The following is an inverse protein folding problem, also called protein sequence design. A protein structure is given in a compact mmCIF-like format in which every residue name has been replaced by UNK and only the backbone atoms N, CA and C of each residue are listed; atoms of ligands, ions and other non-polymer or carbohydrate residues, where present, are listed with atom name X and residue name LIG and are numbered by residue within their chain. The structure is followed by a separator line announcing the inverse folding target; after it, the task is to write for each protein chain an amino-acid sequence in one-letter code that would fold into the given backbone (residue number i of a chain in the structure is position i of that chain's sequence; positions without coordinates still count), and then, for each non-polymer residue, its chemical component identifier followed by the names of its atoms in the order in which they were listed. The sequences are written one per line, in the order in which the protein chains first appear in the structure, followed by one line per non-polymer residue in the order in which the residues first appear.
data_IF_292273595344
#
_entry.id   IF_292273595344
#
_cell.length_a   1.000
_cell.length_b   1.000
_cell.length_c   1.000
_cell.angle_alpha   90.00
_cell.angle_beta   90.00
_cell.angle_gamma   90.00
#
_symmetry.space_group_name_H-M   'P 1'
#
loop_
_entity.id
_entity.type
_entity.pdbx_description
1 polymer ?
#
# COMPACT_ATOMS: atom_id res chain seq x y z
N UNK A 1 13.24 -45.49 -64.98
CA UNK A 1 13.79 -46.94 -64.38
C UNK A 1 14.79 -46.84 -63.33
N UNK A 2 14.84 -47.21 -62.47
CA UNK A 2 15.65 -47.75 -61.31
C UNK A 2 16.81 -46.67 -60.59
N UNK A 3 16.89 -47.05 -59.59
CA UNK A 3 17.27 -46.17 -58.03
C UNK A 3 18.55 -46.49 -58.00
N UNK A 4 19.38 -46.18 -57.79
CA UNK A 4 20.90 -46.04 -56.77
C UNK A 4 21.51 -45.06 -55.72
N UNK A 5 21.02 -45.79 -54.88
CA UNK A 5 21.42 -44.99 -53.60
C UNK A 5 23.94 -45.31 -53.50
N UNK A 6 24.27 -43.73 -52.78
CA UNK A 6 25.48 -44.28 -52.29
C UNK A 6 25.39 -42.62 -52.22
N UNK A 7 26.40 -41.98 -51.00
CA UNK A 7 26.94 -42.28 -50.12
C UNK A 7 27.27 -40.90 -49.22
N UNK A 8 27.31 -41.34 -47.77
CA UNK A 8 27.55 -39.54 -47.39
C UNK A 8 28.84 -39.55 -47.22
N UNK A 9 29.36 -38.42 -47.67
CA UNK A 9 30.84 -37.87 -47.04
C UNK A 9 30.69 -36.43 -46.33
N UNK A 10 31.31 -36.56 -45.53
CA UNK A 10 31.19 -35.19 -44.46
C UNK A 10 31.90 -33.49 -45.25
N UNK A 11 31.32 -32.52 -44.90
CA UNK A 11 32.16 -31.45 -45.18
C UNK A 11 31.94 -30.43 -43.69
N UNK A 12 33.12 -30.13 -43.23
CA UNK A 12 32.90 -29.26 -41.61
C UNK A 12 32.15 -28.50 -41.83
N UNK A 13 31.21 -27.77 -40.87
CA UNK A 13 30.70 -26.21 -41.02
C UNK A 13 31.79 -25.66 -39.83
N UNK A 14 32.96 -24.64 -39.69
CA UNK A 14 33.35 -24.24 -38.53
C UNK A 14 32.32 -23.53 -37.97
N UNK A 15 31.55 -23.86 -36.59
CA UNK A 15 30.46 -22.95 -35.75
C UNK A 15 31.72 -21.91 -35.41
N UNK A 16 31.40 -20.60 -36.23
CA UNK A 16 31.82 -19.44 -35.50
C UNK A 16 30.82 -18.67 -34.60
N UNK A 17 30.49 -19.40 -33.21
CA UNK A 17 30.01 -18.79 -32.01
C UNK A 17 31.00 -18.31 -31.05
N UNK A 18 31.24 -16.88 -31.24
CA UNK A 18 31.61 -15.63 -30.43
C UNK A 18 30.57 -15.63 -29.01
N UNK A 19 30.96 -15.78 -27.48
CA UNK A 19 29.87 -15.58 -26.98
C UNK A 19 29.90 -14.40 -26.67
N UNK A 20 28.83 -13.38 -27.17
CA UNK A 20 28.33 -12.21 -26.59
C UNK A 20 27.78 -11.94 -25.09
N UNK A 21 28.81 -11.93 -24.33
CA UNK A 21 28.59 -11.68 -23.13
C UNK A 21 27.98 -10.39 -22.82
N UNK A 22 26.80 -10.29 -23.00
CA UNK A 22 25.77 -9.25 -22.24
C UNK A 22 25.59 -9.03 -20.74
N UNK A 23 26.72 -8.43 -20.17
CA UNK A 23 26.11 -7.93 -18.68
C UNK A 23 24.84 -7.29 -18.84
N UNK A 24 23.63 -8.39 -18.16
CA UNK A 24 22.63 -7.34 -18.00
C UNK A 24 23.00 -6.76 -16.47
N UNK A 25 23.25 -5.66 -16.36
CA UNK A 25 23.18 -4.76 -15.27
C UNK A 25 21.48 -3.97 -15.55
N UNK A 26 20.84 -5.39 -14.19
CA UNK A 26 20.02 -5.03 -14.08
C UNK A 26 20.06 -4.09 -13.29
N UNK A 27 19.67 -2.77 -13.38
CA UNK A 27 19.66 -1.50 -12.43
C UNK A 27 18.56 -1.73 -11.59
N UNK A 28 19.04 -2.32 -10.67
CA UNK A 28 17.91 -1.32 -9.42
C UNK A 28 17.54 -0.68 -9.43
N UNK A 29 16.38 -0.25 -9.92
CA UNK A 29 15.47 1.17 -10.24
C UNK A 29 14.83 1.28 -8.84
N UNK A 30 15.46 2.31 -7.95
CA UNK A 30 15.22 2.68 -6.58
C UNK A 30 13.58 3.39 -7.14
N UNK A 31 12.63 3.05 -6.64
CA UNK A 31 11.42 3.90 -6.56
C UNK A 31 11.28 5.44 -6.23
N UNK A 32 11.36 5.81 -7.35
CA UNK A 32 11.31 7.39 -6.98
C UNK A 32 9.86 7.81 -6.38
N UNK A 33 10.16 9.01 -5.83
CA UNK A 33 8.65 10.01 -5.50
C UNK A 33 8.33 10.00 -6.89
N UNK A 34 6.71 9.92 -7.20
CA UNK A 34 6.35 10.62 -8.72
C UNK A 34 5.89 12.04 -8.61
N UNK A 35 6.66 12.37 -9.54
CA UNK A 35 6.50 14.17 -9.96
C UNK A 35 4.69 14.31 -9.42
N UNK A 36 4.18 13.74 -10.33
CA UNK A 36 2.76 14.57 -9.39
C UNK A 36 2.24 14.36 -7.82
N UNK A 37 3.27 14.01 -7.36
CA UNK A 37 2.85 13.68 -5.39
C UNK A 37 3.32 15.48 -5.45
N UNK A 38 4.37 15.47 -6.41
CA UNK A 38 4.84 17.41 -5.83
C UNK A 38 3.57 18.33 -5.47
N UNK A 39 2.84 18.09 -6.30
CA UNK A 39 1.51 18.87 -6.53
C UNK A 39 0.89 18.81 -5.25
N UNK A 40 0.52 17.91 -4.06
CA UNK A 40 -0.19 17.58 -3.35
C UNK A 40 0.74 17.70 -2.24
N UNK A 41 1.68 17.42 -2.08
CA UNK A 41 3.06 17.50 -1.07
C UNK A 41 2.60 18.82 0.27
N UNK A 42 2.41 20.00 0.26
CA UNK A 42 2.14 20.89 0.53
C UNK A 42 0.90 20.75 1.45
N UNK A 43 0.02 20.70 0.67
CA UNK A 43 -1.55 20.13 1.07
C UNK A 43 -1.78 19.04 1.90
N UNK A 44 -1.19 18.02 1.94
CA UNK A 44 -1.21 16.46 2.40
C UNK A 44 -0.37 17.36 3.86
N UNK A 45 0.43 17.73 3.86
CA UNK A 45 1.31 18.51 5.24
C UNK A 45 0.73 19.31 5.89
N UNK A 46 -0.32 20.28 5.67
CA UNK A 46 -1.26 20.86 5.71
C UNK A 46 -2.63 20.43 6.59
N UNK A 47 -2.85 19.42 5.82
CA UNK A 47 -4.09 18.64 6.30
C UNK A 47 -3.72 17.99 7.36
N UNK A 48 -2.76 17.13 6.83
CA UNK A 48 -2.01 15.91 8.25
C UNK A 48 -2.00 16.86 9.61
N UNK A 49 -1.09 17.92 9.53
CA UNK A 49 -0.94 18.06 10.68
C UNK A 49 -2.09 19.05 11.36
N UNK A 50 -2.85 19.39 10.56
CA UNK A 50 -4.35 19.73 11.22
C UNK A 50 -4.80 19.12 11.77
N UNK A 51 -5.24 17.70 11.90
CA UNK A 51 -5.18 16.59 11.96
C UNK A 51 -4.79 16.00 13.53
N UNK A 52 -3.56 16.06 12.97
CA UNK A 52 -2.82 15.33 14.06
C UNK A 52 -1.96 15.76 14.51
N UNK A 53 -1.26 17.10 14.31
CA UNK A 53 -1.25 17.96 14.79
C UNK A 53 0.82 17.96 14.40
N UNK A 54 1.79 18.63 15.12
CA UNK A 54 3.23 18.89 14.37
C UNK A 54 3.45 17.78 13.92
N UNK A 55 3.77 16.40 14.67
CA UNK A 55 3.88 15.07 15.04
C UNK A 55 3.52 14.32 13.66
N UNK A 56 2.28 14.76 12.76
CA UNK A 56 1.98 13.98 12.19
C UNK A 56 2.35 12.62 11.20
N UNK A 57 2.15 11.61 10.86
CA UNK A 57 2.67 10.92 10.22
C UNK A 57 2.80 10.97 8.43
N UNK A 58 3.08 12.49 8.45
CA UNK A 58 2.68 12.11 6.68
C UNK A 58 3.79 11.62 6.06
N UNK A 59 4.74 10.71 6.30
CA UNK A 59 5.49 10.00 5.38
C UNK A 59 4.63 8.83 4.96
N UNK A 60 4.17 8.44 5.81
CA UNK A 60 2.85 7.06 6.36
C UNK A 60 1.66 7.28 5.34
N UNK A 61 1.14 8.50 5.04
CA UNK A 61 0.13 8.99 5.00
C UNK A 61 0.39 9.38 2.84
N UNK A 62 1.73 10.06 3.02
CA UNK A 62 2.26 9.83 1.43
C UNK A 62 2.18 8.45 0.91
N UNK A 63 3.08 7.96 1.84
CA UNK A 63 3.31 6.43 1.35
C UNK A 63 1.54 5.70 1.02
N UNK A 64 0.78 5.79 1.39
CA UNK A 64 -0.42 5.03 1.53
C UNK A 64 -1.19 5.72 0.31
N UNK A 65 -0.86 6.96 -0.27
CA UNK A 65 -1.71 7.72 -1.56
C UNK A 65 -0.79 6.71 -2.24
N UNK A 66 0.40 6.73 -2.50
CA UNK A 66 1.43 6.39 -3.57
C UNK A 66 0.82 4.51 -3.70
N UNK A 67 0.85 4.06 -2.26
CA UNK A 67 0.25 2.54 -3.03
C UNK A 67 -1.06 2.95 -3.58
N UNK A 68 -1.76 3.46 -2.91
CA UNK A 68 -3.26 3.57 -3.43
C UNK A 68 -3.66 3.98 -4.92
N UNK A 69 -3.05 4.58 -5.45
CA UNK A 69 -2.76 5.55 -6.53
C UNK A 69 -2.03 6.22 -7.66
N UNK A 70 -0.92 5.40 -6.79
CA UNK A 70 0.87 6.11 -7.12
C UNK A 70 0.54 8.19 -7.77
N UNK A 71 -0.53 8.49 -6.57
CA UNK A 71 -0.80 10.09 -6.81
C UNK A 71 -1.72 10.40 -8.19
N UNK A 72 -2.37 9.72 -8.93
CA UNK A 72 -3.43 9.50 -9.49
C UNK A 72 -4.39 9.79 -9.12
N UNK A 73 -4.92 11.62 -9.62
CA UNK A 73 -6.35 12.03 -8.97
C UNK A 73 -7.93 11.17 -9.52
N UNK A 74 -7.44 10.68 -10.39
CA UNK A 74 -8.36 10.33 -11.40
C UNK A 74 -7.99 8.94 -11.55
N UNK A 75 -7.37 8.03 -10.84
CA UNK A 75 -7.29 6.49 -10.64
C UNK A 75 -8.63 6.14 -10.49
N UNK A 76 -9.21 4.81 -10.89
CA UNK A 76 -10.20 4.17 -10.31
C UNK A 76 -10.17 2.76 -10.33
N UNK A 77 -10.59 1.75 -9.79
CA UNK A 77 -10.63 0.56 -9.96
C UNK A 77 -11.91 0.05 -9.87
N UNK A 78 -12.06 -1.21 -9.62
CA UNK A 78 -13.19 -1.56 -9.85
C UNK A 78 -14.35 -1.68 -8.72
N UNK A 79 -14.00 -1.22 -7.49
CA UNK A 79 -14.46 -0.87 -6.00
C UNK A 79 -14.29 0.79 -5.32
N UNK A 80 -13.09 1.31 -6.20
CA UNK A 80 -12.39 2.71 -5.05
C UNK A 80 -12.04 3.85 -6.58
N UNK A 81 -12.35 4.47 -5.71
CA UNK A 81 -11.41 5.80 -6.68
C UNK A 81 -10.38 7.22 -6.64
N UNK A 82 -10.00 8.00 -6.51
CA UNK A 82 -9.09 9.31 -6.44
C UNK A 82 -8.00 9.06 -5.93
N UNK A 83 -7.60 9.82 -5.16
CA UNK A 83 -5.81 9.96 -4.78
C UNK A 83 -5.69 8.36 -3.81
N UNK A 84 -6.88 8.26 -2.56
CA UNK A 84 -7.05 7.45 -1.57
C UNK A 84 -7.82 5.93 -1.44
N UNK A 85 -8.05 5.68 -2.93
CA UNK A 85 -8.69 4.61 -3.02
C UNK A 85 -10.16 4.59 -2.08
N UNK A 86 -11.01 5.58 -1.65
CA UNK A 86 -12.22 5.68 -0.96
C UNK A 86 -12.76 4.52 -2.18
N UNK A 87 -13.67 3.51 -1.49
CA UNK A 87 -15.09 3.02 -1.94
C UNK A 87 -15.82 3.95 -2.14
N UNK A 88 -17.72 3.95 -2.44
CA UNK A 88 -17.93 4.98 -2.33
C UNK A 88 -19.15 4.61 -1.04
N UNK A 89 -19.19 3.65 -0.22
CA UNK A 89 -19.88 3.72 0.40
C UNK A 89 -18.80 4.13 1.73
N UNK A 90 -17.13 3.97 1.44
CA UNK A 90 -16.46 4.53 2.87
C UNK A 90 -16.96 5.78 2.48
N UNK A 91 -16.43 6.60 1.25
CA UNK A 91 -16.93 7.94 1.23
C UNK A 91 -17.66 8.99 1.64
N UNK A 92 -19.07 7.80 1.30
CA UNK A 92 -20.40 8.23 2.14
C UNK A 92 -20.12 8.51 3.74
N UNK A 93 -19.51 7.30 4.02
CA UNK A 93 -19.96 7.11 5.53
C UNK A 93 -19.13 8.72 6.27
N UNK A 94 -17.64 8.51 5.84
CA UNK A 94 -17.16 9.56 6.11
C UNK A 94 -17.12 11.31 5.94
N UNK A 95 -18.46 11.68 4.86
CA UNK A 95 -18.41 12.65 5.04
C UNK A 95 -19.99 12.92 6.10
N UNK A 96 -20.75 11.90 5.93
CA UNK A 96 -21.57 12.30 6.96
C UNK A 96 -21.25 12.03 8.66
N UNK A 97 -20.17 11.64 8.91
CA UNK A 97 -19.63 11.35 9.94
C UNK A 97 -18.77 12.66 10.10
N UNK A 98 -18.54 13.21 9.52
CA UNK A 98 -17.38 14.41 9.43
C UNK A 98 -17.49 16.01 8.99
N UNK A 99 -19.16 15.67 9.18
CA UNK A 99 -19.69 16.74 7.95
C UNK A 99 -18.94 18.25 7.88
N UNK A 100 -18.45 18.77 8.97
CA UNK A 100 -18.07 20.19 9.38
C UNK A 100 -16.37 20.18 8.31
N UNK A 101 -15.54 18.76 8.07
CA UNK A 101 -14.82 19.20 7.90
C UNK A 101 -14.14 18.81 6.40
N UNK A 102 -15.31 18.16 6.24
CA UNK A 102 -15.26 17.28 4.55
C UNK A 102 -16.30 18.03 3.93
N UNK A 103 -17.50 18.89 4.58
CA UNK A 103 -18.84 19.24 4.05
C UNK A 103 -19.24 18.39 2.55
N UNK A 104 -19.27 18.36 1.31
CA UNK A 104 -19.74 17.93 0.39
C UNK A 104 -19.26 16.68 -0.08
N UNK A 105 -19.61 15.04 0.01
CA UNK A 105 -18.74 14.01 -0.66
C UNK A 105 -18.13 14.18 -2.17
N UNK A 106 -16.73 14.54 -2.23
CA UNK A 106 -15.81 14.91 -3.21
C UNK A 106 -14.91 13.62 -3.47
N UNK A 107 -15.14 12.09 -3.59
CA UNK A 107 -13.74 11.60 -3.60
C UNK A 107 -12.71 11.56 -4.99
N UNK A 108 -13.13 12.01 -5.59
CA UNK A 108 -12.12 12.91 -6.87
C UNK A 108 -11.78 14.18 -6.66
N UNK A 109 -11.83 15.36 -5.83
CA UNK A 109 -11.14 15.72 -5.31
C UNK A 109 -10.05 15.77 -4.30
N UNK A 110 -9.01 16.10 -5.23
CA UNK A 110 -7.71 15.70 -4.17
C UNK A 110 -7.70 16.38 -2.68
N UNK A 111 -8.06 17.87 -2.77
CA UNK A 111 -8.19 18.61 -1.29
C UNK A 111 -8.91 17.66 -0.65
N UNK A 112 -10.17 16.92 -1.01
CA UNK A 112 -11.09 15.97 -0.26
C UNK A 112 -10.35 14.89 0.32
N UNK A 113 -9.69 14.35 -0.67
CA UNK A 113 -9.40 13.28 -0.38
C UNK A 113 -8.14 13.07 0.93
N UNK A 114 -7.28 14.06 0.69
CA UNK A 114 -6.19 14.40 1.37
C UNK A 114 -6.81 14.59 2.43
N UNK A 115 -7.85 15.29 3.05
CA UNK A 115 -8.28 15.52 4.49
C UNK A 115 -8.94 14.41 5.01
N UNK A 116 -9.91 13.96 3.95
CA UNK A 116 -10.68 12.55 4.80
C UNK A 116 -9.65 11.27 4.83
N UNK A 117 -8.51 11.11 4.03
CA UNK A 117 -7.73 9.82 4.43
C UNK A 117 -6.87 10.69 5.73
N UNK A 118 -6.99 11.64 6.03
CA UNK A 118 -5.89 12.24 7.11
C UNK A 118 -7.29 11.94 8.79
N UNK A 119 -7.90 12.04 8.27
CA UNK A 119 -9.13 11.97 9.36
C UNK A 119 -9.25 10.76 9.42
N UNK A 120 -9.62 10.22 8.34
CA UNK A 120 -9.83 8.45 8.47
C UNK A 120 -8.73 7.79 9.26
N UNK A 121 -7.49 7.49 8.74
CA UNK A 121 -6.53 7.07 9.18
C UNK A 121 -6.64 7.40 10.71
N UNK A 122 -6.51 9.02 11.28
CA UNK A 122 -6.48 9.10 12.65
C UNK A 122 -7.87 8.30 13.00
N UNK A 123 -8.65 8.07 12.98
CA UNK A 123 -9.93 7.64 13.40
C UNK A 123 -9.51 6.32 13.78
N UNK A 124 -9.06 5.69 12.79
CA UNK A 124 -8.91 4.16 12.81
C UNK A 124 -7.80 3.97 13.68
N UNK A 125 -6.53 4.89 13.84
CA UNK A 125 -5.28 4.87 14.59
C UNK A 125 -5.84 4.75 15.73
N UNK A 126 -6.52 5.73 16.69
CA UNK A 126 -7.26 6.07 17.90
C UNK A 126 -8.31 5.21 18.55
N UNK A 127 -8.44 4.53 16.88
CA UNK A 127 -9.28 3.18 17.97
C UNK A 127 -8.84 1.76 17.98
N UNK A 128 -7.32 1.71 17.62
CA UNK A 128 -6.37 0.96 17.90
C UNK A 128 -5.57 0.45 19.19
N UNK A 129 -5.82 -0.51 19.88
CA UNK A 129 -5.23 -1.32 21.01
C UNK A 129 -4.08 -1.44 20.47
N UNK A 130 -2.77 -1.40 20.75
CA UNK A 130 -1.61 -1.81 20.29
C UNK A 130 -0.71 -1.66 21.41
N UNK A 131 0.73 -2.24 21.14
CA UNK A 131 1.86 -2.28 22.17
C UNK A 131 2.79 -1.28 21.93
N UNK A 132 2.99 -0.87 20.98
CA UNK A 132 3.61 0.26 19.81
C UNK A 132 2.98 1.02 18.95
N UNK A 133 3.68 2.30 18.72
CA UNK A 133 3.21 3.01 17.77
C UNK A 133 3.38 2.23 15.83
N UNK A 134 4.41 1.16 16.06
CA UNK A 134 4.39 0.02 15.03
C UNK A 134 3.24 -0.55 14.80
N UNK A 135 3.09 -0.98 16.17
CA UNK A 135 1.76 -2.39 15.92
C UNK A 135 0.61 -1.33 16.00
N UNK A 136 0.47 -0.25 16.24
CA UNK A 136 -0.56 0.67 16.39
C UNK A 136 -1.16 1.23 14.51
N UNK A 137 -0.10 1.61 13.86
CA UNK A 137 0.10 2.17 12.61
C UNK A 137 -0.21 0.78 11.53
N UNK A 138 0.41 -0.47 12.03
CA UNK A 138 0.20 -1.29 11.01
C UNK A 138 -1.14 -2.12 11.10
N UNK A 139 -1.50 -2.04 12.32
CA UNK A 139 -3.10 -2.16 12.44
C UNK A 139 -3.78 -1.48 12.08
N UNK A 140 -3.47 -0.73 12.21
CA UNK A 140 -4.57 0.78 11.98
C UNK A 140 -4.46 0.56 10.13
N UNK A 141 -3.28 0.04 9.31
CA UNK A 141 -3.42 0.21 7.64
C UNK A 141 -4.24 -1.43 7.27
N UNK A 142 -3.80 -2.42 8.22
CA UNK A 142 -4.66 -3.33 8.14
C UNK A 142 -6.70 -2.86 7.77
N UNK A 143 -6.92 -2.41 9.54
CA UNK A 143 -8.32 -1.42 8.96
C UNK A 143 -8.71 -0.92 7.82
N UNK A 144 -7.68 -0.20 7.46
CA UNK A 144 -7.85 0.79 6.33
C UNK A 144 -8.41 -0.04 5.16
N UNK A 145 -7.40 -0.97 4.64
CA UNK A 145 -7.15 -1.92 3.74
C UNK A 145 -8.41 -2.80 3.63
N UNK A 146 -8.43 -3.61 4.89
CA UNK A 146 -9.76 -4.62 4.95
C UNK A 146 -10.63 -4.55 5.45
N UNK A 147 -10.74 -3.47 6.42
CA UNK A 147 -12.27 -3.05 7.18
C UNK A 147 -11.64 -3.97 8.51
N UNK A 148 -12.39 -2.60 9.80
CA UNK A 148 -12.11 -3.17 10.88
C UNK A 148 -12.81 -3.85 11.53
N UNK A 149 -14.02 -4.47 10.99
CA UNK A 149 -14.83 -5.69 11.65
C UNK A 149 -13.83 -6.40 11.17
N UNK A 150 -13.28 -6.91 10.21
CA UNK A 150 -12.49 -8.08 9.86
C UNK A 150 -11.52 -7.88 11.02
N UNK A 151 -10.40 -7.31 10.97
CA UNK A 151 -9.16 -7.05 11.95
C UNK A 151 -9.93 -7.62 13.25
N UNK A 152 -10.57 -7.17 14.00
CA UNK A 152 -11.20 -7.33 14.38
C UNK A 152 -11.57 -9.08 15.37
N UNK A 153 -12.33 -9.91 14.24
CA UNK A 153 -12.24 -11.03 14.23
C UNK A 153 -10.83 -11.53 14.04
N UNK A 154 -10.24 -11.41 13.54
CA UNK A 154 -8.64 -11.96 13.43
C UNK A 154 -7.77 -12.16 14.96
N UNK A 155 -8.10 -11.10 15.73
CA UNK A 155 -7.49 -10.44 16.74
C UNK A 155 -8.34 -11.59 17.74
N UNK A 156 -9.79 -11.86 17.60
CA UNK A 156 -10.47 -12.92 18.39
C UNK A 156 -10.18 -13.83 18.09
N UNK A 157 -9.81 -14.38 17.22
CA UNK A 157 -9.32 -15.53 16.57
C UNK A 157 -7.66 -15.84 17.27
N UNK A 158 -7.09 -14.86 17.01
CA UNK A 158 -5.32 -14.69 17.71
C UNK A 158 -5.00 -14.90 19.06
N UNK A 159 -6.21 -13.95 19.79
CA UNK A 159 -6.39 -14.10 21.43
C UNK A 159 -7.15 -15.45 22.06
N UNK A 160 -7.72 -16.40 21.30
CA UNK A 160 -8.28 -17.44 21.32
C UNK A 160 -6.97 -18.85 21.62
N UNK A 161 -6.35 -18.28 20.44
CA UNK A 161 -4.55 -18.62 20.46
C UNK A 161 -3.68 -18.23 21.20
N UNK A 162 -3.96 -17.78 22.35
CA UNK A 162 -2.90 -17.02 23.26
C UNK A 162 -2.21 -16.43 23.05
N UNK A 163 -2.42 -15.72 21.68
CA UNK A 163 -1.29 -14.50 20.94
C UNK A 163 -1.54 -13.06 21.73
N UNK A 164 -1.27 -12.32 21.86
CA UNK A 164 -1.01 -10.83 22.42
C UNK A 164 -2.03 -10.10 20.81
N UNK A 165 -2.64 -9.85 21.45
CA UNK A 165 -3.98 -9.09 20.19
C UNK A 165 -3.05 -7.49 20.05
N UNK A 166 -1.85 -6.89 20.88
CA UNK A 166 -1.96 -5.69 21.14
C UNK A 166 -0.30 -6.17 20.13
N UNK A 167 -0.27 -6.88 19.36
CA UNK A 167 1.48 -6.77 18.94
C UNK A 167 0.56 -7.19 17.36
N UNK A 168 1.08 -6.58 16.77
CA UNK A 168 0.32 -6.94 15.11
C UNK A 168 1.03 -8.29 14.89
N UNK A 169 2.21 -8.59 14.79
CA UNK A 169 3.09 -9.40 14.07
C UNK A 169 2.19 -11.01 14.46
N UNK A 170 1.45 -11.03 15.74
CA UNK A 170 1.02 -11.89 16.82
C UNK A 170 -0.37 -12.12 16.00
N UNK A 171 -1.16 -11.02 15.63
CA UNK A 171 -2.39 -11.37 15.22
C UNK A 171 -2.36 -11.80 13.28
N UNK A 172 -1.11 -11.34 13.10
CA UNK A 172 -0.90 -11.68 11.32
C UNK A 172 -1.27 -12.77 10.46
N UNK A 173 -0.36 -13.71 11.42
CA UNK A 173 -0.94 -15.34 10.47
C UNK A 173 -2.16 -15.10 10.95
N UNK A 174 -3.18 -14.96 11.81
CA UNK A 174 -4.73 -15.35 12.13
C UNK A 174 -5.71 -14.81 11.42
N UNK A 175 -6.06 -15.71 10.24
CA UNK A 175 -7.18 -15.62 9.19
C UNK A 175 -8.73 -16.03 9.24
N UNK A 176 -9.56 -15.36 9.76
CA UNK A 176 -11.39 -15.69 10.19
C UNK A 176 -12.34 -15.61 9.39
N UNK A 177 -11.71 -16.55 8.32
CA UNK A 177 -12.20 -16.93 6.98
C UNK A 177 -12.59 -15.74 6.02
N UNK A 178 -11.54 -14.82 5.70
CA UNK A 178 -11.86 -14.15 4.52
C UNK A 178 -10.87 -15.21 3.69
N UNK A 179 -11.28 -15.04 2.11
CA UNK A 179 -10.80 -15.69 0.93
C UNK A 179 -9.26 -15.12 1.33
N UNK A 180 -8.25 -16.47 0.36
CA UNK A 180 -7.01 -16.26 0.48
C UNK A 180 -6.37 -15.31 0.40
N UNK A 181 -6.63 -14.51 -1.08
CA UNK A 181 -6.17 -13.09 -1.85
C UNK A 181 -6.27 -12.28 -1.26
N UNK A 182 -7.88 -11.80 -0.43
CA UNK A 182 -7.77 -10.67 0.24
C UNK A 182 -7.05 -10.26 1.55
N UNK A 183 -7.07 -11.91 2.35
CA UNK A 183 -6.28 -11.88 3.35
C UNK A 183 -4.75 -11.68 3.10
N UNK A 184 -3.99 -12.19 1.91
CA UNK A 184 -2.88 -11.76 1.77
C UNK A 184 -2.50 -10.42 1.27
N UNK A 185 -3.09 -10.00 0.41
CA UNK A 185 -3.27 -8.18 -0.02
C UNK A 185 -3.40 -7.32 1.31
N UNK A 186 -4.24 -7.76 2.86
CA UNK A 186 -4.90 -7.17 3.59
C UNK A 186 -3.33 -6.80 4.49
N UNK A 187 -2.41 -7.79 4.85
CA UNK A 187 -1.47 -8.62 5.18
C UNK A 187 -0.27 -7.94 5.31
N UNK A 188 0.30 -8.30 3.38
CA UNK A 188 1.04 -7.16 2.48
C UNK A 188 1.06 -5.81 2.94
N UNK A 189 -0.07 -5.05 3.13
CA UNK A 189 -0.63 -3.30 2.65
C UNK A 189 0.35 -2.63 3.72
N UNK A 190 0.61 -2.90 5.00
CA UNK A 190 1.57 -2.21 5.74
C UNK A 190 2.75 -2.54 5.44
N UNK A 191 3.14 -3.53 4.60
CA UNK A 191 4.99 -3.70 4.30
C UNK A 191 5.35 -2.82 3.18
N UNK A 192 4.10 -2.93 2.32
CA UNK A 192 4.08 -1.75 1.45
C UNK A 192 4.63 -0.27 1.71
N UNK A 193 3.22 -0.36 2.69
CA UNK A 193 3.34 1.65 3.02
C UNK A 193 4.46 1.82 3.88
N UNK A 194 4.49 0.96 5.42
CA UNK A 194 5.74 1.63 6.11
C UNK A 194 7.23 1.11 5.86
N UNK A 195 7.31 -0.20 5.14
CA UNK A 195 8.97 -0.60 4.60
C UNK A 195 8.97 -0.16 3.22
N UNK A 196 8.41 -0.41 2.53
CA UNK A 196 8.59 -0.28 0.84
C UNK A 196 8.68 1.35 0.56
N UNK A 197 7.42 2.25 0.83
CA UNK A 197 7.01 3.51 -0.29
C UNK A 197 7.10 4.11 1.51
N UNK A 198 7.39 4.53 2.95
CA UNK A 198 7.41 5.54 3.45
C UNK A 198 8.42 6.25 3.35
N UNK A 199 9.90 5.08 3.06
CA UNK A 199 11.20 5.91 3.30
C UNK A 199 11.70 7.14 2.02
N UNK A 200 10.63 7.02 0.79
CA UNK A 200 10.53 7.85 -0.26
C UNK A 200 10.19 9.42 0.21
N UNK A 201 9.47 9.01 1.31
CA UNK A 201 8.74 10.14 1.62
C UNK A 201 9.41 10.95 3.20
N UNK A 202 10.17 10.47 3.67
CA UNK A 202 10.85 11.27 4.81
C UNK A 202 11.04 12.58 4.98
N UNK A 203 11.65 12.97 3.97
CA UNK A 203 11.84 14.27 3.77
C UNK A 203 10.49 15.30 3.87
N UNK A 204 9.11 14.71 3.97
CA UNK A 204 7.68 15.48 3.96
C UNK A 204 7.11 15.51 5.13
N UNK A 205 8.00 14.49 6.44
CA UNK A 205 7.38 14.96 7.83
C UNK A 205 7.51 13.80 8.65
N UNK A 206 6.80 13.60 9.38
CA UNK A 206 6.92 12.11 10.72
C UNK A 206 6.51 11.15 9.99
N UNK A 207 7.45 9.62 10.41
CA UNK A 207 7.43 8.90 10.21
C UNK A 207 7.02 7.68 11.12
N UNK A 208 6.58 6.61 11.05
CA UNK A 208 6.65 5.45 11.81
C UNK A 208 7.55 4.39 11.80
N UNK A 209 8.51 4.33 12.68
CA UNK A 209 9.72 3.01 12.85
C UNK A 209 9.02 1.89 12.88
N UNK A 210 9.43 1.04 12.40
CA UNK A 210 8.95 -0.43 12.18
C UNK A 210 10.63 -1.53 11.94
N UNK A 211 10.18 -2.36 13.29
CA UNK A 211 11.30 -3.30 13.17
C UNK A 211 10.89 -4.81 13.25
#
# INVERSE_FOLDING_TARGET
MRTSRKSARWALVVALFAPFLVLLTVGIALADVPREALHYKRDLIRHSRHVWGLDAPVAVLAAQIHQESRWDKDAKSAFASGLTQFTPSTATWISGAYPKDLGANQPLNPQWALRAQSIYVKQLYDDTDAATPCDQMWKTLWKYNGGAGWVRRDEKLAAKSGANIRIAKEVEPFNAGRAPAMFRENRDYPHAILLKWQPLYSSWGGEITCS
#
